data_IF_505709634941
#
_entry.id   IF_505709634941
#
_cell.length_a   1.000
_cell.length_b   1.000
_cell.length_c   1.000
_cell.angle_alpha   90.00
_cell.angle_beta   90.00
_cell.angle_gamma   90.00
#
_symmetry.space_group_name_H-M   'P 1'
#
loop_
_entity.id
_entity.type
_entity.pdbx_description
1 polymer ?
#
# COMPACT_ATOMS: atom_id res chain seq x y z
N UNK A 1 0.87 14.61 5.21
CA UNK A 1 1.19 15.38 3.79
C UNK A 1 0.68 16.41 3.63
N UNK A 2 2.12 17.03 2.86
CA UNK A 2 1.41 18.02 2.49
C UNK A 2 0.63 18.31 1.43
N UNK A 3 0.06 19.55 1.14
CA UNK A 3 -0.99 19.40 -0.12
C UNK A 3 -0.78 19.20 -1.47
N UNK A 4 0.22 19.75 -1.68
CA UNK A 4 1.52 19.73 -2.89
C UNK A 4 1.46 18.17 -3.40
N UNK A 5 1.98 17.85 -2.54
CA UNK A 5 2.45 16.11 -2.77
C UNK A 5 1.06 15.32 -3.00
N UNK A 6 -0.23 15.74 -2.54
CA UNK A 6 -0.91 15.09 -2.95
C UNK A 6 -1.45 15.01 -3.93
N UNK A 7 -1.68 16.65 -4.02
CA UNK A 7 -1.78 16.85 -5.82
C UNK A 7 -1.20 16.45 -6.72
N UNK A 8 0.61 16.43 -6.82
CA UNK A 8 0.76 15.58 -7.29
C UNK A 8 0.90 14.32 -7.64
N UNK A 9 0.42 13.42 -6.25
CA UNK A 9 0.45 12.15 -6.38
C UNK A 9 -1.29 11.38 -7.15
N UNK A 10 -2.29 12.68 -7.06
CA UNK A 10 -3.22 12.64 -7.68
C UNK A 10 -3.28 12.96 -9.34
N UNK A 11 -2.06 13.93 -9.60
CA UNK A 11 -2.24 14.35 -10.77
C UNK A 11 -1.65 12.94 -11.78
N UNK A 12 -0.74 11.75 -11.23
CA UNK A 12 -0.57 10.37 -11.38
C UNK A 12 -1.14 9.34 -11.57
N UNK A 13 -2.07 9.34 -10.97
CA UNK A 13 -3.35 8.35 -10.44
C UNK A 13 -4.37 8.34 -10.64
N UNK A 14 -5.03 9.67 -11.06
CA UNK A 14 -5.94 9.92 -10.84
C UNK A 14 -7.20 9.93 -11.73
N UNK A 15 -6.24 9.64 -13.04
CA UNK A 15 -7.08 8.91 -14.37
C UNK A 15 -7.45 7.63 -14.20
N UNK A 16 -6.51 6.61 -13.18
CA UNK A 16 -6.92 5.14 -12.64
C UNK A 16 -8.34 5.41 -11.82
N UNK A 17 -8.62 6.30 -10.87
CA UNK A 17 -9.49 6.42 -9.71
C UNK A 17 -10.93 6.77 -10.29
N UNK A 18 -10.36 7.65 -11.55
CA UNK A 18 -12.17 8.17 -11.68
C UNK A 18 -12.70 7.08 -12.03
N UNK A 19 -13.90 6.96 -11.42
CA UNK A 19 -15.55 6.03 -11.64
C UNK A 19 -15.96 6.74 -12.74
N UNK A 20 -16.51 5.54 -13.69
CA UNK A 20 -17.70 6.03 -14.79
C UNK A 20 -18.33 6.57 -13.97
N UNK A 21 -19.38 7.51 -14.59
CA UNK A 21 -20.62 8.09 -14.36
C UNK A 21 -21.61 7.61 -14.02
N UNK A 22 -22.71 7.47 -13.00
CA UNK A 22 -23.46 6.83 -12.58
C UNK A 22 -25.25 8.31 -12.39
N UNK A 23 -25.84 7.41 -13.24
CA UNK A 23 -26.64 8.79 -13.09
C UNK A 23 -27.96 8.01 -11.60
N UNK A 24 -27.89 7.08 -10.76
CA UNK A 24 -28.49 6.74 -10.17
C UNK A 24 -27.87 7.15 -8.43
N UNK A 25 -26.47 7.36 -8.64
CA UNK A 25 -25.67 8.16 -7.35
C UNK A 25 -23.87 8.31 -7.55
N UNK A 26 -24.34 9.35 -6.98
CA UNK A 26 -22.48 10.06 -7.19
C UNK A 26 -21.18 9.52 -6.88
N UNK A 27 -20.41 9.29 -7.74
CA UNK A 27 -19.06 8.77 -7.64
C UNK A 27 -18.46 9.01 -6.58
N UNK A 28 -17.79 8.31 -5.67
CA UNK A 28 -16.86 9.30 -4.57
C UNK A 28 -16.19 9.61 -5.74
N UNK A 29 -15.14 11.23 -5.50
CA UNK A 29 -14.38 11.68 -6.18
C UNK A 29 -12.88 11.12 -6.31
N UNK A 30 -12.11 11.25 -6.95
CA UNK A 30 -10.35 10.43 -6.46
C UNK A 30 -9.89 10.93 -5.76
N UNK A 31 -10.19 12.38 -5.40
CA UNK A 31 -9.27 12.88 -4.40
C UNK A 31 -9.85 12.45 -3.06
N UNK A 32 -10.72 12.32 -2.77
CA UNK A 32 -11.36 11.29 -1.93
C UNK A 32 -11.05 10.30 -1.70
N UNK A 33 -11.17 9.29 -2.70
CA UNK A 33 -10.64 8.36 -2.70
C UNK A 33 -9.19 7.67 -2.30
N UNK A 34 -8.15 8.60 -2.61
CA UNK A 34 -6.69 8.68 -2.11
C UNK A 34 -6.74 9.05 -0.92
N UNK A 35 -7.53 10.26 -0.27
CA UNK A 35 -7.33 10.29 1.16
C UNK A 35 -7.35 9.17 1.67
N UNK A 36 -8.76 8.57 1.67
CA UNK A 36 -9.41 7.57 2.55
C UNK A 36 -7.94 6.59 2.20
N UNK A 37 -7.37 6.39 1.73
CA UNK A 37 -6.82 4.92 1.45
C UNK A 37 -5.47 5.49 1.52
N UNK A 38 -4.47 6.65 1.84
CA UNK A 38 -3.63 7.20 2.52
C UNK A 38 -3.56 7.33 3.76
N UNK A 39 -4.57 7.65 4.64
CA UNK A 39 -5.29 7.81 5.87
C UNK A 39 -5.14 6.08 6.64
N UNK A 40 -5.58 5.26 5.69
CA UNK A 40 -5.17 3.60 5.54
C UNK A 40 -3.83 3.22 6.14
N UNK A 41 -3.54 4.05 4.85
CA UNK A 41 -1.80 3.46 5.05
C UNK A 41 -0.74 4.23 6.49
N UNK A 42 -1.15 4.95 6.34
CA UNK A 42 -0.40 6.01 7.42
C UNK A 42 -1.14 5.53 9.11
N UNK A 43 -2.26 5.21 9.22
CA UNK A 43 -2.62 4.72 10.69
C UNK A 43 -2.90 3.60 11.32
N UNK A 44 -3.23 2.67 10.12
CA UNK A 44 -3.38 1.15 10.17
C UNK A 44 -4.73 1.14 10.66
N UNK A 45 -5.31 1.96 10.56
CA UNK A 45 -6.85 1.54 11.17
C UNK A 45 -7.61 0.63 10.48
N UNK A 46 -8.47 0.43 10.95
CA UNK A 46 -9.47 -0.53 10.37
C UNK A 46 -10.56 0.04 9.65
N UNK A 47 -11.07 -0.86 8.52
CA UNK A 47 -11.73 -0.06 7.96
C UNK A 47 -12.99 0.37 8.37
N UNK A 48 -13.45 -0.04 9.07
CA UNK A 48 -14.85 0.19 10.03
C UNK A 48 -14.64 1.49 10.67
N UNK A 49 -13.39 1.50 11.43
CA UNK A 49 -13.36 3.12 11.74
C UNK A 49 -13.32 4.19 10.75
N UNK A 50 -12.59 4.27 9.71
CA UNK A 50 -12.46 4.51 8.01
C UNK A 50 -13.66 5.08 8.26
N UNK A 51 -14.82 3.98 7.98
CA UNK A 51 -15.93 4.19 7.62
C UNK A 51 -16.84 5.06 8.25
N UNK A 52 -16.68 5.42 9.73
CA UNK A 52 -17.25 6.33 10.24
C UNK A 52 -16.61 7.75 9.89
N UNK A 53 -15.05 8.03 10.32
CA UNK A 53 -14.66 8.79 9.77
C UNK A 53 -15.05 9.41 8.16
N UNK A 54 -15.22 9.33 7.17
CA UNK A 54 -15.48 9.41 6.13
C UNK A 54 -16.68 9.21 5.90
N UNK A 55 -17.87 8.53 6.62
CA UNK A 55 -18.74 8.54 6.16
C UNK A 55 -19.43 7.44 4.80
N UNK A 56 -18.54 6.43 4.36
CA UNK A 56 -18.98 5.97 3.38
C UNK A 56 -19.03 4.69 3.80
N UNK A 57 -19.68 3.21 3.26
CA UNK A 57 -19.48 2.16 3.67
C UNK A 57 -18.47 0.93 3.90
N UNK A 58 -18.60 0.95 5.18
CA UNK A 58 -17.40 -0.04 4.60
C UNK A 58 -16.52 -0.94 3.87
N UNK A 59 -17.84 -1.73 3.41
CA UNK A 59 -17.58 -2.44 1.52
C UNK A 59 -16.89 -1.59 0.70
N UNK A 60 -17.24 -0.48 0.84
CA UNK A 60 -16.79 0.87 -0.29
C UNK A 60 -15.67 1.02 0.27
N UNK A 61 -15.35 1.57 1.30
CA UNK A 61 -13.99 1.49 1.45
C UNK A 61 -12.98 0.73 1.70
N UNK A 62 -13.32 -0.32 2.02
CA UNK A 62 -12.66 -1.92 1.24
C UNK A 62 -11.98 -1.79 -0.20
N UNK A 63 -12.93 -1.63 -1.24
CA UNK A 63 -12.66 -1.78 -2.03
C UNK A 63 -11.94 -0.74 -2.74
N UNK A 64 -12.49 1.06 -2.03
CA UNK A 64 -11.53 2.04 -2.37
C UNK A 64 -10.08 1.63 -1.85
N UNK A 65 -9.94 1.23 -0.92
CA UNK A 65 -8.27 0.89 0.01
C UNK A 65 -7.78 -0.07 -1.35
N UNK A 66 -8.13 -1.03 -1.74
CA UNK A 66 -7.89 -2.25 -2.72
C UNK A 66 -7.28 -1.65 -3.81
N UNK A 67 -8.39 -0.85 -4.61
CA UNK A 67 -8.54 -0.13 -6.37
C UNK A 67 -7.19 0.67 -6.08
N UNK A 68 -7.38 1.53 -4.53
CA UNK A 68 -6.23 2.88 -4.87
C UNK A 68 -5.20 2.28 -4.52
N UNK A 69 -4.62 1.29 -3.56
CA UNK A 69 -3.53 0.37 -3.67
C UNK A 69 -2.94 -0.10 -4.84
N UNK A 70 -3.82 -0.63 -5.41
CA UNK A 70 -3.61 -1.64 -7.04
C UNK A 70 -3.15 -0.30 -7.74
N UNK A 71 -3.69 1.16 -8.14
CA UNK A 71 -3.26 1.95 -8.59
C UNK A 71 -1.96 2.60 -8.27
N UNK A 72 -1.48 2.55 -7.13
CA UNK A 72 -0.27 3.65 -6.90
C UNK A 72 0.52 2.67 -7.39
N UNK A 73 0.41 1.24 -6.44
CA UNK A 73 1.44 0.05 -6.95
C UNK A 73 2.20 -0.07 -9.17
N UNK A 74 0.66 0.02 -9.77
CA UNK A 74 0.84 0.28 -11.25
C UNK A 74 1.60 1.14 -11.49
N UNK A 75 1.80 2.31 -10.96
CA UNK A 75 2.10 3.42 -11.44
C UNK A 75 3.24 3.94 -11.29
N UNK A 76 3.54 4.15 -9.48
CA UNK A 76 4.66 4.34 -8.86
C UNK A 76 5.89 3.17 -8.97
N UNK A 77 5.46 1.66 -9.22
CA UNK A 77 6.00 0.89 -9.26
C UNK A 77 7.89 0.75 -10.44
N UNK A 78 7.60 1.42 -11.22
CA UNK A 78 8.20 2.06 -12.25
C UNK A 78 8.83 2.68 -12.08
N UNK A 79 8.75 4.08 -11.02
CA UNK A 79 9.29 5.07 -11.01
C UNK A 79 10.31 5.01 -9.81
N UNK A 80 9.55 4.24 -8.58
CA UNK A 80 10.15 3.88 -7.62
C UNK A 80 11.10 2.43 -6.89
N UNK A 81 10.68 1.53 -7.60
CA UNK A 81 10.59 0.31 -7.18
C UNK A 81 11.87 0.15 -8.54
N UNK A 82 12.42 0.05 -9.44
CA UNK A 82 13.48 0.14 -10.32
C UNK A 82 14.27 -0.80 -10.37
N UNK A 83 14.38 -2.25 -10.21
CA UNK A 83 15.94 -2.74 -10.19
C UNK A 83 16.95 -2.45 -11.07
N UNK A 84 17.53 -2.33 -10.77
CA UNK A 84 19.33 -2.55 -11.43
C UNK A 84 19.21 -3.36 -12.88
N UNK A 85 19.98 -2.64 -13.98
CA UNK A 85 19.58 -3.28 -15.10
C UNK A 85 20.70 -4.33 -15.97
N UNK A 86 21.91 -3.77 -15.44
CA UNK A 86 23.28 -3.97 -15.42
C UNK A 86 23.75 -4.46 -14.46
N UNK A 87 24.99 -5.44 -14.59
CA UNK A 87 25.87 -6.37 -13.69
C UNK A 87 26.92 -5.26 -13.19
N UNK A 88 27.01 -3.87 -13.92
CA UNK A 88 27.59 -2.25 -13.40
C UNK A 88 27.00 -2.08 -12.54
N UNK A 89 26.08 -2.00 -12.54
CA UNK A 89 25.21 -1.12 -11.58
C UNK A 89 24.94 -2.21 -10.44
N UNK A 90 24.38 -3.30 -10.62
CA UNK A 90 24.56 -4.44 -9.41
C UNK A 90 26.25 -4.38 -8.66
N UNK A 91 27.28 -4.42 -9.44
CA UNK A 91 28.75 -4.21 -8.68
C UNK A 91 29.02 -3.13 -8.19
N UNK A 92 27.97 -1.80 -8.55
CA UNK A 92 28.31 -0.72 -7.56
C UNK A 92 27.38 -0.69 -6.12
N UNK A 93 25.93 -1.40 -6.38
CA UNK A 93 25.70 -1.66 -4.88
C UNK A 93 26.24 -2.31 -4.08
N UNK A 94 26.59 -3.53 -4.69
CA UNK A 94 27.64 -4.31 -3.86
C UNK A 94 28.45 -3.33 -2.93
N UNK A 95 29.36 -2.81 -3.86
CA UNK A 95 30.79 -1.58 -3.26
C UNK A 95 30.21 -0.74 -2.32
N UNK A 96 29.33 0.10 -2.75
CA UNK A 96 28.23 0.88 -1.81
C UNK A 96 28.34 -0.14 -0.16
N UNK A 97 27.64 -0.84 -0.44
CA UNK A 97 27.30 -1.82 0.85
C UNK A 97 28.06 -2.15 1.97
N UNK A 98 29.51 -2.55 0.98
CA UNK A 98 30.70 -2.65 1.71
C UNK A 98 31.02 -1.86 2.15
N UNK A 99 31.50 -0.67 1.61
CA UNK A 99 32.23 0.64 1.77
C UNK A 99 31.23 1.52 3.10
N UNK A 100 30.59 1.37 3.16
CA UNK A 100 29.31 1.89 4.61
C UNK A 100 29.01 1.30 5.45
N UNK A 101 28.83 0.03 4.95
CA UNK A 101 28.45 -1.03 6.15
C UNK A 101 28.91 -2.33 6.63
N UNK A 102 30.58 -2.34 5.66
CA UNK A 102 30.97 -3.53 6.04
C UNK A 102 30.22 -5.22 5.62
N UNK A 103 29.21 -4.80 4.88
CA UNK A 103 28.61 -5.94 4.32
C UNK A 103 28.35 -6.30 2.68
N UNK A 104 29.81 -7.26 2.25
CA UNK A 104 29.86 -7.72 1.10
C UNK A 104 28.85 -8.27 0.62
N UNK A 105 28.77 -8.32 -0.57
CA UNK A 105 27.97 -8.93 -1.56
C UNK A 105 25.98 -8.38 -1.18
N UNK A 106 26.04 -7.48 -0.61
CA UNK A 106 24.50 -7.52 -0.51
C UNK A 106 24.51 -6.41 -1.60
N UNK A 107 22.94 -6.68 -2.35
CA UNK A 107 22.34 -5.95 -3.46
C UNK A 107 21.37 -5.35 -3.21
N UNK A 108 20.99 -5.13 -1.72
CA UNK A 108 19.90 -4.26 -1.45
C UNK A 108 19.75 -4.68 0.06
N UNK A 109 18.51 -3.82 0.36
CA UNK A 109 18.34 -3.71 1.85
C UNK A 109 16.24 -3.69 1.57
N UNK A 110 15.69 -4.78 2.32
CA UNK A 110 14.36 -4.33 2.87
C UNK A 110 14.17 -3.96 3.92
N UNK A 111 13.38 -2.63 4.52
CA UNK A 111 13.04 -2.48 5.61
C UNK A 111 12.04 -2.91 6.29
N UNK A 112 11.70 -3.54 7.29
CA UNK A 112 11.00 -4.41 8.12
C UNK A 112 9.61 -3.53 8.36
N UNK A 113 8.75 -4.81 7.96
CA UNK A 113 6.93 -4.05 8.86
C UNK A 113 6.85 -4.40 9.97
N UNK A 114 6.64 -3.64 11.13
CA UNK A 114 5.77 -4.41 12.31
C UNK A 114 4.95 -5.01 12.27
N UNK A 115 4.59 -6.64 12.41
CA UNK A 115 3.65 -6.66 12.15
C UNK A 115 3.15 -6.95 13.48
N UNK A 116 2.02 -7.18 13.92
CA UNK A 116 1.60 -7.15 15.73
C UNK A 116 0.97 -8.89 15.13
N UNK A 117 1.68 -9.56 15.60
CA UNK A 117 0.98 -10.84 15.71
C UNK A 117 0.45 -10.68 16.91
N UNK A 118 -1.40 -10.91 16.94
CA UNK A 118 -2.64 -11.31 18.26
C UNK A 118 -2.18 -12.46 18.43
N UNK A 119 -1.96 -13.13 19.86
CA UNK A 119 -2.09 -14.62 20.21
C UNK A 119 -3.23 -14.58 20.51
N UNK A 120 -4.08 -13.67 20.38
CA UNK A 120 -5.71 -13.68 21.26
C UNK A 120 -6.38 -14.72 19.97
N UNK A 121 -6.28 -15.01 18.90
CA UNK A 121 -6.69 -15.56 17.75
C UNK A 121 -6.53 -16.63 17.15
N UNK A 122 -5.89 -17.22 18.26
CA UNK A 122 -5.17 -18.79 18.55
C UNK A 122 -6.80 -19.30 19.48
N UNK A 123 -8.04 -19.55 18.47
CA UNK A 123 -8.93 -20.45 19.14
C UNK A 123 -8.02 -21.80 18.67
N UNK A 124 -7.46 -22.19 19.89
CA UNK A 124 -7.00 -23.84 20.20
C UNK A 124 -8.43 -24.49 20.58
N UNK A 125 -8.64 -24.82 19.30
CA UNK A 125 -10.20 -26.23 18.81
C UNK A 125 -8.92 -26.89 18.78
N UNK A 126 -9.17 -28.12 20.01
CA UNK A 126 -8.15 -28.96 19.88
C UNK A 126 -7.96 -29.89 19.20
N UNK A 127 -8.38 -30.07 17.63
CA UNK A 127 -8.43 -31.12 16.89
C UNK A 127 -8.98 -30.25 15.75
N UNK A 128 -7.77 -29.30 14.79
CA UNK A 128 -7.69 -29.25 13.45
C UNK A 128 -6.74 -27.99 13.14
N UNK A 129 -5.50 -28.18 12.21
CA UNK A 129 -5.03 -27.49 11.88
C UNK A 129 -5.69 -26.89 10.14
N UNK A 130 -6.56 -25.60 10.48
CA UNK A 130 -6.75 -25.48 9.25
C UNK A 130 -6.11 -23.91 9.08
N UNK A 131 -5.37 -24.19 8.38
CA UNK A 131 -4.62 -23.23 7.85
C UNK A 131 -4.94 -22.40 6.38
N UNK A 132 -5.34 -20.70 6.64
CA UNK A 132 -5.41 -20.23 5.84
C UNK A 132 -6.72 -20.04 5.43
N UNK A 133 -8.06 -19.07 5.65
CA UNK A 133 -9.20 -19.32 4.89
C UNK A 133 -9.33 -17.40 5.32
N UNK A 134 -8.97 -16.72 4.06
CA UNK A 134 -9.58 -15.33 4.32
C UNK A 134 -8.34 -14.48 3.40
N UNK A 135 -8.20 -14.36 2.03
CA UNK A 135 -7.69 -14.28 1.39
C UNK A 135 -8.52 -13.14 0.06
#
# INVERSE_FOLDING_TARGET
MSPDRLEHLLSLIGSSLTKKYCPSRDSICPSQRLIITIRYLATGESQQTQSFYFRVGRATVCHIIEETCCAIWKVLKKVFLRAPNDVKEWQNIIKEFDQNWNFPQCIGAIDGKHVRIDGNRYKIDGNRCKAWKDA
#
